data_IF_619604474521
#
_entry.id   IF_619604474521
#
_cell.length_a   1.000
_cell.length_b   1.000
_cell.length_c   1.000
_cell.angle_alpha   90.00
_cell.angle_beta   90.00
_cell.angle_gamma   90.00
#
_symmetry.space_group_name_H-M   'P 1'
#
loop_
_entity.id
_entity.type
_entity.pdbx_description
1 polymer ?
#
# COMPACT_ATOMS: atom_id res chain seq x y z
N UNK A 1 -7.64 -5.28 -26.01
CA UNK A 1 -8.02 -4.01 -25.61
C UNK A 1 -7.48 -3.22 -26.40
N UNK A 2 -7.98 -1.76 -26.98
CA UNK A 2 -7.49 -0.72 -27.30
C UNK A 2 -7.31 0.22 -26.59
N UNK A 3 -5.83 0.77 -26.28
CA UNK A 3 -6.20 1.93 -25.48
C UNK A 3 -6.70 3.22 -25.78
N UNK A 4 -7.70 4.01 -25.09
CA UNK A 4 -8.06 5.04 -25.24
C UNK A 4 -7.58 5.76 -24.86
N UNK A 5 -7.68 7.10 -25.68
CA UNK A 5 -6.91 8.54 -25.50
C UNK A 5 -7.74 9.26 -25.41
N UNK A 6 -7.66 10.41 -24.57
CA UNK A 6 -8.55 11.68 -24.49
C UNK A 6 -7.47 12.84 -23.84
N UNK A 7 -7.83 13.88 -24.63
CA UNK A 7 -7.09 15.04 -24.30
C UNK A 7 -8.26 15.90 -23.33
N UNK A 8 -7.45 16.23 -22.25
CA UNK A 8 -8.08 16.82 -21.33
C UNK A 8 -7.86 18.30 -21.56
N UNK A 9 -9.01 19.37 -21.58
CA UNK A 9 -8.88 20.62 -21.24
C UNK A 9 -8.20 20.86 -19.57
N UNK A 10 -7.70 21.94 -19.44
CA UNK A 10 -7.11 22.53 -18.37
C UNK A 10 -7.72 22.05 -17.26
N UNK A 11 -9.34 22.58 -16.95
CA UNK A 11 -9.59 22.17 -15.84
C UNK A 11 -9.75 20.89 -15.55
N UNK A 12 -10.43 20.22 -16.04
CA UNK A 12 -9.97 18.66 -15.97
C UNK A 12 -8.86 18.15 -16.07
N UNK A 13 -8.15 18.51 -16.12
CA UNK A 13 -6.22 18.46 -15.59
C UNK A 13 -6.26 18.44 -14.66
N UNK A 14 -6.47 19.66 -14.32
CA UNK A 14 -6.14 20.20 -12.79
C UNK A 14 -7.09 19.10 -11.50
N UNK A 15 -8.08 18.92 -12.16
CA UNK A 15 -9.19 17.49 -11.58
C UNK A 15 -8.24 16.94 -11.28
N UNK A 16 -7.92 15.70 -12.61
CA UNK A 16 -7.43 14.30 -12.81
C UNK A 16 -6.21 14.19 -11.77
N UNK A 17 -5.07 15.82 -11.74
CA UNK A 17 -4.00 15.61 -10.95
C UNK A 17 -4.06 15.85 -9.03
N UNK A 18 -5.30 16.73 -9.13
CA UNK A 18 -5.87 16.55 -7.76
C UNK A 18 -6.32 15.17 -7.08
N UNK A 19 -6.93 14.51 -8.07
CA UNK A 19 -7.34 12.82 -7.93
C UNK A 19 -6.01 12.11 -7.27
N UNK A 20 -5.06 12.23 -8.42
CA UNK A 20 -3.47 11.33 -8.59
C UNK A 20 -2.74 11.55 -7.49
N UNK A 21 -3.46 12.98 -6.44
CA UNK A 21 -2.70 13.43 -5.62
C UNK A 21 -3.11 13.41 -4.53
N UNK A 22 -4.45 12.88 -4.22
CA UNK A 22 -5.12 12.63 -3.20
C UNK A 22 -5.09 11.12 -3.13
N UNK A 23 -4.85 10.01 -4.37
CA UNK A 23 -5.05 8.92 -4.43
C UNK A 23 -4.49 8.00 -2.59
N UNK A 24 -3.53 8.28 -2.46
CA UNK A 24 -2.33 8.10 -1.59
C UNK A 24 -3.39 8.12 0.01
N UNK A 25 -4.10 9.36 0.05
CA UNK A 25 -4.34 10.33 1.52
C UNK A 25 -5.88 9.24 2.02
N UNK A 26 -5.76 9.14 3.04
CA UNK A 26 -7.10 8.61 3.34
C UNK A 26 -8.12 9.60 3.51
N UNK A 27 -9.78 9.63 2.49
CA UNK A 27 -10.60 10.39 2.48
C UNK A 27 -11.70 9.77 2.97
N UNK A 28 -11.94 10.84 4.28
CA UNK A 28 -13.57 10.59 5.37
C UNK A 28 -14.51 11.10 4.38
N UNK A 29 -14.70 11.49 3.39
CA UNK A 29 -15.95 11.64 2.31
C UNK A 29 -16.09 10.76 1.36
N UNK A 30 -15.44 9.37 1.95
CA UNK A 30 -15.50 8.35 0.95
C UNK A 30 -15.74 6.95 1.46
N UNK A 31 -16.26 5.91 0.99
CA UNK A 31 -16.55 4.33 2.07
C UNK A 31 -15.43 4.20 2.49
N UNK A 32 -15.21 3.58 3.70
CA UNK A 32 -14.22 3.23 4.43
C UNK A 32 -13.51 1.61 2.77
N UNK A 33 -12.06 2.55 2.94
CA UNK A 33 -11.03 1.56 2.46
C UNK A 33 -9.67 1.22 3.06
N UNK A 34 -9.03 0.53 2.77
CA UNK A 34 -7.57 0.05 2.92
C UNK A 34 -7.03 0.75 2.09
N UNK A 35 -6.01 1.95 2.28
CA UNK A 35 -4.99 2.28 1.35
C UNK A 35 -3.46 1.22 1.12
N UNK A 36 -2.87 0.69 0.17
CA UNK A 36 -2.02 -0.39 0.11
C UNK A 36 -1.08 0.47 -0.63
N UNK A 37 -0.06 0.64 0.01
CA UNK A 37 1.91 1.01 -1.01
C UNK A 37 2.50 -0.30 -1.12
N UNK A 38 2.81 -0.36 -2.51
CA UNK A 38 3.33 -1.65 -3.32
C UNK A 38 4.45 -1.23 -3.58
N UNK A 39 5.81 -2.00 -3.73
CA UNK A 39 6.71 -1.53 -4.93
C UNK A 39 7.38 -2.77 -5.07
N UNK A 40 8.15 -2.51 -6.14
CA UNK A 40 9.23 -3.53 -6.39
C UNK A 40 10.30 -3.16 -7.69
N UNK A 41 11.14 -3.47 -7.70
CA UNK A 41 12.37 -2.66 -9.10
C UNK A 41 11.50 -2.55 -10.45
N UNK A 42 11.45 -1.41 -10.73
CA UNK A 42 10.98 -0.61 -12.02
C UNK A 42 10.62 -2.03 -13.29
N UNK A 43 11.78 -2.47 -13.54
CA UNK A 43 11.46 -3.94 -14.34
C UNK A 43 11.06 -4.92 -14.24
N UNK A 44 10.14 -4.77 -12.94
CA UNK A 44 8.77 -5.95 -12.75
C UNK A 44 7.66 -5.11 -12.63
N UNK A 45 7.84 -4.08 -13.20
CA UNK A 45 6.41 -3.42 -12.66
C UNK A 45 5.19 -4.14 -13.19
N UNK A 46 4.99 -4.37 -14.90
CA UNK A 46 3.89 -5.45 -14.82
C UNK A 46 3.57 -6.51 -14.19
N UNK A 47 4.54 -7.18 -13.68
CA UNK A 47 4.28 -8.32 -12.58
C UNK A 47 3.81 -7.27 -11.77
N UNK A 48 3.93 -6.88 -10.89
CA UNK A 48 3.62 -5.69 -9.50
C UNK A 48 2.27 -5.82 -10.00
N UNK A 49 1.76 -4.86 -11.53
CA UNK A 49 0.49 -4.70 -11.67
C UNK A 49 -0.59 -5.99 -11.68
N UNK A 50 -0.01 -6.78 -12.52
CA UNK A 50 -0.61 -7.93 -12.07
C UNK A 50 -1.26 -8.84 -11.03
N UNK A 51 0.02 -8.64 -10.45
CA UNK A 51 -0.03 -9.51 -8.83
C UNK A 51 -1.41 -8.23 -8.29
N UNK A 52 -1.04 -6.54 -8.31
CA UNK A 52 -2.09 -6.01 -7.77
C UNK A 52 -3.70 -6.74 -8.04
N UNK A 53 -3.61 -6.65 -9.58
CA UNK A 53 -4.98 -6.56 -9.90
C UNK A 53 -5.37 -8.37 -9.86
N UNK A 54 -4.88 -9.18 -9.79
CA UNK A 54 -5.35 -10.41 -9.58
C UNK A 54 -5.67 -10.36 -7.70
N UNK A 55 -4.61 -9.94 -6.85
CA UNK A 55 -4.93 -10.22 -5.56
C UNK A 55 -5.79 -8.92 -5.19
N UNK A 56 -6.68 -8.05 -5.95
CA UNK A 56 -7.50 -7.30 -5.32
C UNK A 56 -9.17 -7.72 -5.26
N UNK A 57 -9.49 -7.32 -4.37
CA UNK A 57 -11.18 -7.38 -3.58
C UNK A 57 -11.63 -6.90 -4.85
N UNK A 58 -13.11 -7.12 -5.97
CA UNK A 58 -13.37 -6.18 -6.38
C UNK A 58 -14.01 -4.82 -6.15
N UNK A 59 -14.31 -3.65 -7.33
CA UNK A 59 -14.11 -2.66 -6.58
C UNK A 59 -13.02 -1.60 -5.98
N UNK A 60 -11.49 -3.10 -6.50
CA UNK A 60 -10.75 -1.93 -6.16
C UNK A 60 -9.74 -1.26 -7.35
N UNK A 61 -8.79 0.21 -7.11
CA UNK A 61 -8.60 0.96 -7.63
C UNK A 61 -7.03 0.82 -7.63
N UNK A 62 -6.42 1.14 -8.59
CA UNK A 62 -4.57 1.15 -8.47
C UNK A 62 -4.33 2.38 -9.04
N UNK A 63 -3.16 2.97 -8.71
CA UNK A 63 -2.52 4.02 -9.21
C UNK A 63 -1.05 3.63 -9.39
N UNK A 64 -0.60 3.28 -10.40
CA UNK A 64 1.03 2.80 -10.73
C UNK A 64 1.96 4.34 -10.69
N UNK A 65 3.50 4.31 -10.62
CA UNK A 65 4.27 4.98 -10.88
C UNK A 65 5.23 4.38 -11.43
N UNK A 66 5.07 4.08 -12.84
CA UNK A 66 6.11 3.15 -13.30
C UNK A 66 8.01 3.48 -13.19
N UNK A 67 8.00 4.76 -13.75
CA UNK A 67 9.14 5.35 -13.61
C UNK A 67 9.84 5.04 -12.61
N UNK A 68 9.64 4.39 -11.69
CA UNK A 68 10.03 4.55 -9.90
C UNK A 68 9.39 2.97 -9.41
N UNK A 69 9.08 2.41 -9.93
CA UNK A 69 8.11 1.11 -9.52
C UNK A 69 7.57 0.82 -8.08
N UNK A 70 6.90 2.33 -7.84
CA UNK A 70 5.75 2.06 -6.60
C UNK A 70 4.50 2.46 -7.59
N UNK A 71 3.30 1.66 -6.57
CA UNK A 71 1.96 1.79 -6.79
C UNK A 71 1.71 1.22 -5.48
N UNK A 72 0.16 2.29 -5.88
CA UNK A 72 -1.09 2.75 -4.56
C UNK A 72 -2.20 1.83 -4.86
N UNK A 73 -2.48 0.82 -4.37
CA UNK A 73 -4.07 0.43 -4.40
C UNK A 73 -5.03 0.47 -2.63
N UNK A 74 -6.18 1.02 -3.58
CA UNK A 74 -7.47 1.17 -2.47
C UNK A 74 -8.34 -0.08 -2.56
N UNK A 75 -8.43 -0.98 -1.79
CA UNK A 75 -9.34 -1.84 -1.47
C UNK A 75 -9.97 -1.06 -0.69
N UNK A 76 -11.62 -1.36 -1.00
CA UNK A 76 -13.09 -1.40 -0.34
C UNK A 76 -12.53 -2.00 1.11
N UNK A 77 -13.02 -1.51 2.49
CA UNK A 77 -12.61 -2.07 3.83
C UNK A 77 -13.98 -3.19 4.32
N UNK A 78 -14.54 -3.23 3.30
CA UNK A 78 -15.62 -4.44 3.45
C UNK A 78 -15.25 -5.75 2.73
N UNK A 79 -15.49 -6.55 3.15
CA UNK A 79 -15.17 -8.02 2.41
C UNK A 79 -14.77 -9.23 3.24
N UNK A 80 -15.31 -10.13 3.10
CA UNK A 80 -14.08 -10.96 3.83
C UNK A 80 -12.75 -11.65 2.99
N UNK A 81 -11.91 -11.95 3.79
CA UNK A 81 -10.35 -12.34 3.52
C UNK A 81 -9.72 -11.37 2.90
N UNK A 82 -9.84 -9.94 3.38
CA UNK A 82 -9.12 -8.78 3.15
C UNK A 82 -7.53 -9.50 3.95
N UNK A 83 -7.28 -9.90 4.79
CA UNK A 83 -6.23 -10.40 5.28
C UNK A 83 -5.25 -11.46 4.67
N UNK A 84 -6.35 -12.29 3.88
CA UNK A 84 -5.78 -13.31 3.05
C UNK A 84 -5.08 -12.95 1.79
N UNK A 85 -6.15 -12.13 0.99
CA UNK A 85 -5.92 -11.30 0.30
C UNK A 85 -4.51 -10.52 0.23
N UNK A 86 -4.17 -9.56 1.35
CA UNK A 86 -3.15 -8.89 1.42
C UNK A 86 -1.84 -10.12 1.35
N UNK A 87 -1.78 -11.07 2.16
CA UNK A 87 -1.00 -12.58 2.55
C UNK A 87 -0.31 -12.87 1.29
N UNK A 88 -1.32 -12.87 0.22
CA UNK A 88 -1.04 -13.93 -1.39
C UNK A 88 -0.17 -12.49 -1.88
N UNK A 89 -0.87 -11.40 -1.73
CA UNK A 89 -0.41 -10.57 -2.93
C UNK A 89 1.40 -9.77 -2.18
N UNK A 90 1.37 -10.08 -0.82
CA UNK A 90 2.61 -10.17 -0.41
C UNK A 90 3.61 -11.03 -0.71
N UNK A 91 3.27 -12.04 -0.47
CA UNK A 91 3.80 -13.64 -0.87
C UNK A 91 4.34 -13.60 -2.65
N UNK A 92 3.18 -13.29 -3.57
CA UNK A 92 3.96 -12.83 -4.62
C UNK A 92 5.10 -11.90 -4.68
N UNK A 93 5.22 -10.29 -3.82
CA UNK A 93 5.98 -9.57 -4.41
C UNK A 93 7.21 -10.19 -3.58
N UNK A 94 7.08 -10.62 -2.48
CA UNK A 94 8.80 -11.30 -2.02
C UNK A 94 9.55 -11.69 -3.16
N UNK A 95 8.60 -12.80 -4.42
CA UNK A 95 9.62 -13.10 -4.93
C UNK A 95 10.21 -12.37 -6.44
N UNK A 96 9.35 -11.16 -6.07
CA UNK A 96 10.37 -9.58 -6.90
C UNK A 96 10.86 -9.21 -6.28
N UNK A 97 12.00 -9.55 -4.94
CA UNK A 97 11.79 -8.23 -4.15
C UNK A 97 11.59 -7.05 -3.75
N UNK A 98 10.12 -7.46 -3.67
CA UNK A 98 9.19 -6.29 -3.35
C UNK A 98 8.66 -6.38 -2.40
N UNK A 99 7.46 -5.46 -2.11
CA UNK A 99 6.69 -5.33 -0.61
C UNK A 99 5.27 -4.59 -0.50
N UNK A 100 4.52 -5.03 0.19
CA UNK A 100 3.07 -3.98 0.24
C UNK A 100 3.01 -3.71 1.44
N UNK A 101 2.60 -2.70 1.91
CA UNK A 101 2.16 -2.02 3.80
C UNK A 101 0.86 -1.67 3.43
N UNK A 102 -0.02 -1.69 4.39
CA UNK A 102 -1.23 -0.65 4.47
C UNK A 102 -0.45 0.32 4.78
N UNK A 103 -0.76 1.72 4.73
CA UNK A 103 -0.78 3.19 5.05
C UNK A 103 -1.73 3.28 5.68
N UNK A 104 -3.34 2.93 5.25
CA UNK A 104 -4.58 3.48 6.10
C UNK A 104 -5.27 2.57 6.05
N UNK A 105 -5.96 2.06 7.26
CA UNK A 105 -7.45 1.17 7.19
C UNK A 105 -8.22 1.60 8.11
N UNK A 106 -9.06 1.63 8.33
CA UNK A 106 -10.34 1.61 9.38
C UNK A 106 -9.81 1.15 11.04
N UNK A 107 -10.26 1.91 11.76
CA UNK A 107 -9.48 0.91 13.48
C UNK A 107 -9.93 -0.03 13.11
N UNK A 108 -11.33 -0.45 13.00
CA UNK A 108 -11.96 -1.91 13.30
C UNK A 108 -11.13 -3.11 12.69
N UNK A 109 -10.82 -2.64 11.57
CA UNK A 109 -9.92 -3.71 10.22
C UNK A 109 -7.96 -3.58 11.00
N UNK A 110 -7.91 -2.68 11.53
CA UNK A 110 -6.16 -2.61 11.66
C UNK A 110 -6.12 -3.76 13.09
N UNK A 111 -6.38 -4.16 13.99
CA UNK A 111 -6.40 -5.22 14.59
C UNK A 111 -6.45 -6.24 13.77
N UNK A 112 -7.08 -6.34 12.33
CA UNK A 112 -6.90 -8.10 11.60
C UNK A 112 -6.05 -7.79 10.49
N UNK A 113 -5.24 -7.03 10.17
CA UNK A 113 -4.65 -6.57 9.12
C UNK A 113 -2.90 -6.74 9.42
N UNK A 114 -2.25 -7.17 9.47
CA UNK A 114 -1.07 -7.21 9.43
C UNK A 114 -0.25 -5.89 8.73
N UNK A 115 -0.08 -4.87 9.04
CA UNK A 115 -0.05 -3.29 8.95
C UNK A 115 1.16 -3.29 7.76
N UNK A 116 2.19 -4.33 8.31
CA UNK A 116 4.15 -3.75 7.73
C UNK A 116 4.25 -4.86 6.74
N UNK A 117 3.81 -6.13 6.87
CA UNK A 117 4.49 -7.33 6.38
C UNK A 117 5.79 -7.60 7.16
N UNK A 118 6.12 -8.93 6.27
CA UNK A 118 7.21 -9.75 7.88
C UNK A 118 8.21 -8.73 7.84
N UNK A 119 8.95 -9.00 8.96
CA UNK A 119 10.33 -8.47 9.59
C UNK A 119 11.24 -8.26 8.14
N UNK A 120 11.86 -7.15 8.34
CA UNK A 120 13.22 -7.56 7.17
C UNK A 120 14.67 -7.99 8.22
N UNK A 121 15.10 -8.97 7.32
CA UNK A 121 16.21 -8.98 8.51
C UNK A 121 16.89 -9.08 9.06
N UNK A 122 16.79 -7.08 8.96
CA UNK A 122 17.88 -5.97 9.47
C UNK A 122 16.78 -5.37 10.71
N UNK A 123 16.15 -6.51 11.17
CA UNK A 123 14.70 -6.17 12.50
C UNK A 123 15.78 -5.71 13.54
N UNK A 124 16.67 -6.24 13.97
CA UNK A 124 17.42 -6.09 14.87
C UNK A 124 18.17 -4.71 15.03
N UNK A 125 18.78 -4.19 13.76
CA UNK A 125 19.56 -2.48 13.66
C UNK A 125 18.71 -1.92 13.88
N UNK A 126 17.09 -2.01 14.00
CA UNK A 126 16.15 -0.88 13.60
C UNK A 126 15.44 -1.20 15.36
N UNK A 127 15.36 -2.13 15.64
CA UNK A 127 15.47 -1.99 17.47
C UNK A 127 16.53 -1.18 18.10
N UNK A 128 17.66 -1.50 17.73
CA UNK A 128 19.05 -1.25 18.66
C UNK A 128 18.92 0.29 17.90
N UNK A 129 18.46 1.05 16.98
CA UNK A 129 18.46 2.24 16.88
C UNK A 129 17.34 3.10 16.91
N UNK A 130 15.80 2.29 17.43
CA UNK A 130 15.16 2.60 17.99
C UNK A 130 15.33 3.19 19.81
N UNK A 131 16.10 2.09 20.43
CA UNK A 131 16.29 1.67 21.76
C UNK A 131 17.42 3.10 22.35
N UNK A 132 18.12 3.86 21.12
CA UNK A 132 19.09 4.53 21.54
C UNK A 132 18.69 6.01 21.23
N UNK A 133 17.39 6.08 20.45
CA UNK A 133 16.36 7.23 19.88
C UNK A 133 15.02 7.26 21.05
N UNK A 134 14.84 6.24 21.79
CA UNK A 134 13.99 6.26 22.50
C UNK A 134 14.02 4.86 23.86
N UNK A 135 14.61 5.27 24.68
CA UNK A 135 15.19 4.39 25.55
C UNK A 135 14.16 4.37 26.76
N UNK A 136 13.18 5.46 27.10
CA UNK A 136 12.20 4.80 27.20
C UNK A 136 10.93 4.11 26.53
N UNK A 137 10.75 4.05 25.23
CA UNK A 137 9.90 3.63 24.58
C UNK A 137 8.58 4.37 24.45
N UNK A 138 8.49 5.58 24.11
CA UNK A 138 7.08 6.28 24.94
C UNK A 138 7.09 6.67 23.21
N UNK A 139 7.40 6.76 22.70
CA UNK A 139 7.40 7.00 20.21
C UNK A 139 6.27 6.38 20.02
N UNK A 140 4.87 6.03 20.12
CA UNK A 140 4.41 5.34 19.41
C UNK A 140 4.93 3.70 19.27
N UNK A 141 4.73 3.10 20.68
CA UNK A 141 4.73 1.83 20.90
C UNK A 141 4.40 0.93 20.42
N UNK A 142 4.89 -0.20 19.82
CA UNK A 142 4.07 -0.78 19.09
C UNK A 142 3.96 -0.63 17.62
N UNK A 143 4.15 0.16 17.27
CA UNK A 143 3.63 0.82 15.84
C UNK A 143 4.15 0.83 14.57
N UNK A 144 5.08 0.08 14.82
CA UNK A 144 6.07 -0.27 13.42
C UNK A 144 6.35 -1.36 13.38
N UNK A 145 7.22 -1.96 11.99
CA UNK A 145 7.36 -3.56 11.68
C UNK A 145 8.20 -4.34 13.07
N UNK A 146 7.65 -5.74 13.20
CA UNK A 146 8.13 -6.12 14.40
C UNK A 146 7.48 -5.45 15.79
N UNK A 147 6.55 -4.89 16.21
CA UNK A 147 6.17 -4.17 16.96
C UNK A 147 7.50 -3.65 17.82
N UNK A 148 7.93 -2.48 16.78
CA UNK A 148 9.21 -1.49 17.24
C UNK A 148 8.25 -0.26 17.06
#
# INVERSE_FOLDING_TARGET
MGLEAAELDRERSEELWREVAAFPQPDAGRPPEVVLRAGAPASAIVTLAEALERHAPPASHTLLYPGVGLAYARWPAHGEGLAGALAALRQKLAGLQGYAVVEAAPPELRAQLDLWGPPPETIELMRRLKAAWDPAGILNPGRYVGGI
#
